data_IF_081174527806
#
_entry.id   IF_081174527806
#
_cell.length_a   1.000
_cell.length_b   1.000
_cell.length_c   1.000
_cell.angle_alpha   90.00
_cell.angle_beta   90.00
_cell.angle_gamma   90.00
#
_symmetry.space_group_name_H-M   'P 1'
#
loop_
_entity.id
_entity.type
_entity.pdbx_description
1 polymer ?
#
# COMPACT_ATOMS: atom_id res chain seq x y z
N UNK A 1 4.04 -23.20 21.46
CA UNK A 1 2.90 -22.54 20.75
C UNK A 1 2.95 -20.97 20.18
N UNK A 2 4.70 -20.38 20.41
CA UNK A 2 4.66 -19.17 19.46
C UNK A 2 4.89 -19.15 17.99
N UNK A 3 5.44 -20.32 17.57
CA UNK A 3 5.74 -20.77 16.21
C UNK A 3 4.51 -20.30 15.24
N UNK A 4 3.18 -20.97 15.92
CA UNK A 4 1.99 -21.27 14.82
C UNK A 4 1.66 -19.77 14.78
N UNK A 5 1.44 -18.84 15.80
CA UNK A 5 1.23 -17.23 15.41
C UNK A 5 2.19 -17.04 14.26
N UNK A 6 3.17 -16.75 14.53
CA UNK A 6 4.39 -16.07 13.88
C UNK A 6 3.95 -16.74 12.63
N UNK A 7 3.86 -18.04 11.94
CA UNK A 7 3.31 -18.45 11.03
C UNK A 7 2.06 -17.61 10.41
N UNK A 8 1.18 -17.24 11.05
CA UNK A 8 -0.19 -16.48 10.85
C UNK A 8 0.09 -14.94 10.16
N UNK A 9 0.47 -14.54 10.64
CA UNK A 9 1.43 -12.67 10.40
C UNK A 9 2.28 -12.89 9.15
N UNK A 10 3.11 -13.91 8.97
CA UNK A 10 4.11 -14.11 7.91
C UNK A 10 3.44 -14.34 6.84
N UNK A 11 2.21 -15.06 6.68
CA UNK A 11 1.31 -15.68 5.46
C UNK A 11 0.36 -14.81 5.67
N UNK A 12 0.19 -13.65 6.22
CA UNK A 12 -0.51 -12.36 6.04
C UNK A 12 0.25 -11.30 5.01
N UNK A 13 1.47 -10.82 5.57
CA UNK A 13 2.63 -10.47 4.91
C UNK A 13 2.53 -11.15 3.30
N UNK A 14 3.04 -12.07 3.46
CA UNK A 14 3.22 -13.28 1.99
C UNK A 14 1.84 -13.23 1.31
N UNK A 15 0.34 -13.09 2.14
CA UNK A 15 -0.52 -12.50 1.51
C UNK A 15 -0.65 -11.19 0.62
N UNK A 16 -0.25 -10.03 1.63
CA UNK A 16 -0.36 -9.02 1.35
C UNK A 16 0.87 -8.65 0.04
N UNK A 17 1.65 -8.98 -0.01
CA UNK A 17 2.56 -8.64 -1.34
C UNK A 17 2.29 -9.53 -3.00
N UNK A 18 1.44 -10.93 -2.43
CA UNK A 18 0.55 -11.35 -4.23
C UNK A 18 -0.41 -10.88 -4.42
N UNK A 19 -1.08 -9.72 -3.30
CA UNK A 19 -1.82 -9.00 -3.79
C UNK A 19 -1.24 -7.63 -4.57
N UNK A 20 -0.48 -7.01 -4.51
CA UNK A 20 0.86 -5.95 -4.85
C UNK A 20 1.22 -6.51 -6.20
N UNK A 21 1.28 -7.66 -6.40
CA UNK A 21 2.24 -8.74 -7.49
C UNK A 21 0.75 -8.25 -8.57
N UNK A 22 -0.34 -9.10 -7.57
CA UNK A 22 -1.25 -8.96 -8.86
C UNK A 22 -1.81 -7.89 -9.28
N UNK A 23 -2.24 -6.69 -8.64
CA UNK A 23 -2.75 -5.03 -8.80
C UNK A 23 -1.45 -4.79 -9.87
N UNK A 24 -0.17 -4.70 -9.93
CA UNK A 24 1.18 -4.05 -10.53
C UNK A 24 0.84 -4.67 -11.92
N UNK A 25 0.25 -6.51 -11.94
CA UNK A 25 0.03 -6.81 -13.35
C UNK A 25 -1.22 -6.36 -13.91
N UNK A 26 -2.58 -5.80 -13.12
CA UNK A 26 -3.82 -5.27 -13.30
C UNK A 26 -3.01 -3.90 -14.15
N UNK A 27 -1.93 -3.14 -13.90
CA UNK A 27 -1.65 -1.85 -14.19
C UNK A 27 -0.88 -2.23 -15.62
N UNK A 28 0.26 -3.32 -15.71
CA UNK A 28 0.30 -3.37 -16.84
C UNK A 28 -0.65 -3.80 -18.34
N UNK A 29 -1.64 -4.45 -17.70
CA UNK A 29 -2.98 -4.73 -18.38
C UNK A 29 -3.72 -3.54 -18.80
N UNK A 30 -3.72 -2.39 -17.99
CA UNK A 30 -4.33 -1.10 -18.33
C UNK A 30 -3.12 0.12 -18.86
N UNK A 31 -2.11 -0.59 -19.44
CA UNK A 31 -0.89 0.18 -20.52
C UNK A 31 -0.17 0.91 -19.57
N UNK A 32 -0.38 1.17 -18.27
CA UNK A 32 0.67 2.00 -17.10
C UNK A 32 1.77 1.08 -16.95
N UNK A 33 2.70 1.09 -17.91
CA UNK A 33 4.29 0.43 -17.11
C UNK A 33 4.98 0.78 -16.24
N UNK A 34 4.58 2.37 -16.65
CA UNK A 34 6.14 3.28 -15.09
C UNK A 34 4.92 2.75 -13.87
N UNK A 35 4.13 2.90 -14.20
CA UNK A 35 3.09 2.74 -12.89
C UNK A 35 3.33 1.12 -12.02
N UNK A 36 3.17 0.45 -13.06
CA UNK A 36 3.26 -1.30 -12.52
C UNK A 36 4.76 -1.62 -11.80
N UNK A 37 5.70 -0.62 -12.39
CA UNK A 37 7.37 -0.81 -12.19
C UNK A 37 7.65 -0.17 -10.76
N UNK A 38 6.95 0.49 -10.65
CA UNK A 38 6.65 1.57 -9.55
C UNK A 38 6.14 0.75 -8.46
N UNK A 39 5.07 0.52 -8.33
CA UNK A 39 4.09 -0.16 -7.29
C UNK A 39 4.66 -1.63 -7.14
N UNK A 40 5.76 -1.99 -7.94
CA UNK A 40 6.51 -3.25 -7.80
C UNK A 40 7.77 -2.93 -7.17
N UNK A 41 8.57 -2.03 -7.21
CA UNK A 41 9.66 -1.35 -6.83
C UNK A 41 9.06 -1.07 -4.77
N UNK A 42 8.22 0.03 -4.79
CA UNK A 42 7.91 0.82 -3.60
C UNK A 42 7.32 -0.25 -2.75
N UNK A 43 6.12 -0.91 -3.22
CA UNK A 43 5.19 -2.00 -2.21
C UNK A 43 5.64 -3.28 -2.18
N UNK A 44 5.75 -4.21 -3.53
CA UNK A 44 6.92 -5.28 -3.16
C UNK A 44 8.34 -5.01 -2.13
N UNK A 45 9.01 -3.96 -3.07
CA UNK A 45 10.21 -4.20 -2.33
C UNK A 45 10.46 -3.42 -1.49
N UNK A 46 9.68 -2.16 -1.00
CA UNK A 46 10.08 -1.62 0.10
C UNK A 46 9.14 -2.11 1.40
N UNK A 47 7.36 -1.69 0.92
CA UNK A 47 6.75 -1.62 1.82
C UNK A 47 6.65 -3.04 2.40
N UNK A 48 6.28 -4.03 1.57
CA UNK A 48 6.03 -5.50 1.85
C UNK A 48 7.39 -6.23 2.87
N UNK A 49 8.23 -6.12 2.34
CA UNK A 49 9.75 -6.10 2.59
C UNK A 49 10.29 -6.19 4.33
N UNK A 50 9.55 -4.72 4.30
CA UNK A 50 9.73 -3.63 5.67
C UNK A 50 9.11 -4.34 6.49
N UNK A 51 7.46 -4.50 6.55
CA UNK A 51 6.83 -5.23 7.13
C UNK A 51 7.07 -6.70 7.38
N UNK A 52 7.82 -7.19 6.32
CA UNK A 52 8.33 -8.74 6.54
C UNK A 52 9.24 -8.66 7.50
N UNK A 53 10.46 -7.60 7.81
CA UNK A 53 11.20 -7.51 8.71
C UNK A 53 11.09 -7.00 9.98
N UNK A 54 10.10 -5.55 10.21
CA UNK A 54 9.35 -5.71 11.20
C UNK A 54 9.00 -6.60 11.97
N UNK A 55 8.10 -7.48 11.35
CA UNK A 55 7.00 -8.69 11.87
C UNK A 55 8.22 -9.91 12.30
N UNK A 56 9.32 -10.05 11.72
CA UNK A 56 10.33 -11.14 12.12
C UNK A 56 11.31 -10.54 13.56
N UNK A 57 11.31 -8.92 13.37
CA UNK A 57 11.70 -8.46 14.82
C UNK A 57 11.11 -8.51 15.74
N UNK A 58 9.60 -8.15 15.73
CA UNK A 58 8.55 -7.81 16.83
C UNK A 58 7.75 -9.08 16.69
N UNK A 59 7.92 -9.70 18.18
CA UNK A 59 6.70 -10.79 18.53
C UNK A 59 5.66 -10.17 18.86
N UNK A 60 5.14 -9.33 18.28
CA UNK A 60 3.67 -8.96 18.18
C UNK A 60 2.53 -9.94 17.73
N UNK A 61 1.78 -9.97 19.05
CA UNK A 61 0.89 -10.93 18.65
C UNK A 61 -0.29 -10.99 19.90
N UNK A 62 -0.70 -10.07 20.36
CA UNK A 62 -2.02 -10.36 21.25
C UNK A 62 -2.95 -9.11 20.42
N UNK A 63 -3.69 -9.73 19.88
CA UNK A 63 -5.20 -9.56 18.75
C UNK A 63 -6.07 -10.02 19.01
N UNK A 64 -6.09 -10.40 21.05
CA UNK A 64 -6.97 -11.50 21.36
C UNK A 64 -8.42 -11.82 21.28
N UNK A 65 -9.10 -11.05 20.68
CA UNK A 65 -10.75 -11.46 20.31
C UNK A 65 -10.99 -10.19 19.28
N UNK A 66 -10.79 -10.18 18.35
CA UNK A 66 -11.58 -9.83 17.26
C UNK A 66 -12.58 -10.31 16.30
N UNK A 67 -13.70 -10.54 16.15
CA UNK A 67 -14.74 -11.12 15.79
C UNK A 67 -14.56 -11.23 13.91
N UNK A 68 -13.34 -11.95 13.53
CA UNK A 68 -13.77 -12.10 12.24
C UNK A 68 -15.23 -11.92 11.21
N UNK A 69 -16.06 -12.73 11.41
CA UNK A 69 -17.24 -12.63 11.42
C UNK A 69 -18.00 -11.02 11.45
N UNK A 70 -17.65 -10.20 12.47
CA UNK A 70 -18.08 -8.82 12.28
C UNK A 70 -17.53 -8.00 11.31
N UNK A 71 -15.96 -8.41 10.88
CA UNK A 71 -15.15 -7.75 10.01
C UNK A 71 -15.37 -8.20 8.71
N UNK A 72 -16.31 -9.45 8.66
CA UNK A 72 -16.56 -9.85 7.37
C UNK A 72 -17.65 -9.31 6.83
N UNK A 73 -18.71 -8.80 7.99
CA UNK A 73 -20.13 -8.21 7.42
C UNK A 73 -19.58 -6.59 7.40
N UNK A 74 -18.88 -6.31 8.03
CA UNK A 74 -18.37 -4.84 7.66
C UNK A 74 -17.61 -4.55 6.17
N UNK A 75 -16.65 -5.72 6.11
CA UNK A 75 -16.21 -5.53 4.24
C UNK A 75 -17.27 -5.82 3.52
N UNK A 76 -18.27 -7.01 3.64
CA UNK A 76 -19.31 -6.70 3.01
C UNK A 76 -20.09 -5.51 2.29
N UNK A 77 -20.52 -5.18 3.87
CA UNK A 77 -21.14 -3.39 3.66
C UNK A 77 -20.39 -2.49 2.61
N UNK A 78 -19.32 -2.31 3.34
CA UNK A 78 -18.61 -1.94 2.52
C UNK A 78 -17.86 -1.45 1.07
N UNK A 79 -17.94 -2.89 0.69
CA UNK A 79 -17.84 -3.40 -0.84
C UNK A 79 -18.97 -3.12 -1.60
N UNK A 80 -20.42 -3.03 -0.36
CA UNK A 80 -21.43 -2.85 -1.43
C UNK A 80 -22.17 -1.33 -1.60
N UNK A 81 -21.88 -0.68 -0.62
CA UNK A 81 -21.37 0.68 -0.49
C UNK A 81 -20.73 1.17 -1.58
N UNK A 82 -19.62 0.96 -1.96
CA UNK A 82 -18.46 1.41 -2.85
C UNK A 82 -18.98 1.26 -4.68
N UNK A 83 -19.49 -0.04 -4.55
CA UNK A 83 -19.78 -0.92 -6.09
C UNK A 83 -21.24 0.02 -6.15
N UNK A 84 -22.58 -0.09 -5.32
CA UNK A 84 -23.78 0.89 -5.76
C UNK A 84 -23.24 2.14 -6.69
N UNK A 85 -22.57 2.75 -6.74
CA UNK A 85 -22.52 3.93 -7.23
C UNK A 85 -21.96 3.50 -8.79
N UNK A 86 -21.01 2.86 -8.69
CA UNK A 86 -20.77 2.37 -10.37
C UNK A 86 -21.06 1.75 -10.93
N UNK A 87 -22.23 1.32 -10.55
CA UNK A 87 -22.94 0.31 -11.37
C UNK A 87 -24.23 0.92 -12.17
N UNK A 88 -24.37 2.04 -11.35
CA UNK A 88 -25.27 3.56 -11.94
C UNK A 88 -24.95 4.03 -12.86
N UNK A 89 -23.52 4.51 -13.21
CA UNK A 89 -22.82 5.16 -13.93
C UNK A 89 -22.37 4.91 -15.26
N UNK A 90 -22.45 5.36 -16.12
CA UNK A 90 -21.88 4.78 -17.33
C UNK A 90 -20.43 5.23 -17.47
N UNK A 91 -19.81 4.38 -17.10
CA UNK A 91 -17.83 5.07 -16.77
C UNK A 91 -17.70 5.11 -18.24
N UNK A 92 -17.35 5.96 -19.18
CA UNK A 92 -16.44 6.09 -19.69
C UNK A 92 -15.17 5.73 -19.17
N UNK A 93 -14.53 4.73 -19.99
CA UNK A 93 -12.80 5.25 -19.47
C UNK A 93 -12.12 6.10 -19.70
N UNK A 94 -12.07 6.97 -18.93
CA UNK A 94 -10.95 8.21 -19.20
C UNK A 94 -9.43 8.21 -19.92
N UNK A 95 -9.49 8.63 -20.49
CA UNK A 95 -8.32 8.52 -21.55
C UNK A 95 -6.89 8.29 -20.47
N UNK A 96 -5.83 7.03 -20.68
CA UNK A 96 -4.99 6.29 -20.11
C UNK A 96 -3.99 8.32 -19.91
N UNK A 97 -3.57 7.47 -18.66
CA UNK A 97 -2.70 8.49 -17.66
C UNK A 97 -1.63 9.52 -18.22
N UNK A 98 -1.77 10.33 -18.43
CA UNK A 98 -0.72 11.43 -19.09
C UNK A 98 0.87 10.76 -18.59
N UNK A 99 0.89 9.90 -17.96
CA UNK A 99 2.61 9.44 -17.32
C UNK A 99 2.67 8.30 -17.92
N UNK A 100 2.10 7.46 -18.82
CA UNK A 100 2.48 6.82 -19.62
C UNK A 100 3.89 6.79 -20.66
N UNK A 101 4.92 6.25 -20.91
CA UNK A 101 6.21 6.43 -21.59
C UNK A 101 6.22 7.57 -22.29
N UNK A 102 5.89 7.64 -23.20
CA UNK A 102 5.82 9.12 -23.83
C UNK A 102 5.37 10.22 -23.69
N UNK A 103 4.82 10.06 -22.53
CA UNK A 103 3.94 11.50 -22.10
C UNK A 103 4.43 12.37 -20.62
N UNK A 104 5.19 11.77 -20.30
CA UNK A 104 6.02 11.82 -18.82
C UNK A 104 7.01 13.49 -19.19
N UNK A 105 7.02 13.98 -20.26
CA UNK A 105 7.68 15.15 -19.64
C UNK A 105 6.17 16.45 -19.77
N UNK A 106 5.00 16.26 -19.91
CA UNK A 106 3.99 16.88 -19.95
C UNK A 106 3.45 16.52 -18.88
N UNK A 107 3.41 15.28 -18.30
CA UNK A 107 2.46 15.10 -17.13
C UNK A 107 3.68 15.56 -15.74
N UNK A 108 4.73 15.21 -15.74
CA UNK A 108 5.75 16.15 -15.14
C UNK A 108 5.79 17.41 -14.65
N UNK A 109 5.74 18.34 -15.87
CA UNK A 109 5.12 19.97 -16.03
C UNK A 109 4.12 20.13 -14.69
N UNK A 110 2.85 19.65 -15.52
CA UNK A 110 1.75 19.81 -15.09
C UNK A 110 1.60 19.86 -13.30
N UNK A 111 2.38 18.55 -12.67
CA UNK A 111 2.16 18.05 -11.79
C UNK A 111 3.39 18.28 -10.69
N UNK A 112 4.06 19.36 -10.91
CA UNK A 112 5.63 19.78 -10.52
C UNK A 112 4.99 20.43 -8.65
N UNK A 113 4.29 20.97 -8.29
CA UNK A 113 3.76 21.31 -7.68
C UNK A 113 3.38 20.35 -6.46
N UNK A 114 2.58 18.95 -7.04
CA UNK A 114 2.18 17.83 -6.34
C UNK A 114 3.52 17.16 -5.68
N UNK A 115 4.59 17.62 -6.98
CA UNK A 115 6.06 16.87 -6.24
C UNK A 115 6.79 16.89 -5.09
N UNK A 116 6.55 18.81 -5.20
CA UNK A 116 7.30 19.59 -3.72
C UNK A 116 6.33 19.00 -2.64
N UNK A 117 5.12 18.98 -2.88
CA UNK A 117 4.49 18.76 -1.34
C UNK A 117 4.65 17.18 -1.14
N UNK A 118 4.93 16.20 -1.97
CA UNK A 118 5.49 14.95 -2.07
C UNK A 118 6.68 14.65 -1.19
N UNK A 119 7.39 15.55 -1.76
CA UNK A 119 8.92 15.46 -1.33
C UNK A 119 8.78 16.17 0.75
N UNK A 120 8.26 16.90 0.65
CA UNK A 120 7.86 17.55 1.71
C UNK A 120 7.29 16.67 2.90
N UNK A 121 6.75 15.86 2.42
CA UNK A 121 5.93 15.20 3.04
C UNK A 121 6.71 13.95 3.50
N UNK A 122 7.36 13.18 2.16
CA UNK A 122 8.73 12.32 2.41
C UNK A 122 9.81 12.88 3.57
N UNK A 123 9.86 13.74 3.35
CA UNK A 123 10.93 14.24 4.51
C UNK A 123 10.20 14.69 5.88
N UNK A 124 9.05 15.09 5.93
CA UNK A 124 8.94 15.29 7.56
C UNK A 124 8.29 13.72 7.82
N UNK A 125 7.79 13.05 7.25
CA UNK A 125 8.05 11.65 8.03
C UNK A 125 9.22 11.22 8.28
N UNK A 126 10.11 11.25 7.56
CA UNK A 126 11.52 11.07 7.78
C UNK A 126 11.98 10.94 9.02
N UNK A 127 11.68 12.38 9.16
CA UNK A 127 12.35 13.27 10.67
C UNK A 127 11.38 13.02 11.51
N UNK A 128 10.14 12.89 11.31
CA UNK A 128 9.21 12.23 12.38
C UNK A 128 9.91 10.50 12.97
N UNK A 129 10.06 9.70 12.21
CA UNK A 129 10.26 8.53 12.31
C UNK A 129 11.67 8.24 13.08
N UNK A 130 12.80 9.36 12.41
CA UNK A 130 13.91 9.31 13.65
C UNK A 130 13.80 10.02 14.66
N UNK A 131 13.03 10.94 15.24
CA UNK A 131 12.80 11.37 16.46
C UNK A 131 11.84 10.66 17.84
N UNK A 132 10.72 10.10 16.71
CA UNK A 132 10.15 8.65 17.67
C UNK A 132 11.04 7.36 17.56
N UNK A 133 12.15 7.15 17.16
CA UNK A 133 13.38 5.86 17.28
C UNK A 133 14.01 6.42 18.19
N UNK A 134 14.29 7.39 18.22
CA UNK A 134 15.14 7.88 19.34
C UNK A 134 14.64 8.66 20.51
N UNK A 135 13.75 8.64 20.77
CA UNK A 135 12.86 9.11 21.82
C UNK A 135 12.16 7.25 21.92
N UNK A 136 12.46 6.13 22.05
CA UNK A 136 12.26 4.87 22.03
C UNK A 136 13.35 4.31 22.61
N UNK A 137 14.72 4.60 21.68
CA UNK A 137 15.92 4.26 22.31
C UNK A 137 17.28 4.81 23.41
N UNK A 138 16.27 5.96 23.39
CA UNK A 138 16.81 6.90 24.65
C UNK A 138 16.09 6.87 26.43
N UNK A 139 15.01 6.29 25.96
CA UNK A 139 14.14 5.69 27.42
C UNK A 139 14.56 4.35 27.79
N UNK A 140 15.84 4.03 27.28
CA UNK A 140 16.96 2.85 28.43
C UNK A 140 17.90 3.22 28.44
#
# INVERSE_FOLDING_TARGET
MAIFRLKDILHAAIALASVFFANSLLFLLMGQDLLAILQLFIMIGGVSTYIFVGVASGSFSKFKHTSYARLAVISVILAAVLVYPLLSTNMHPGNSSALTGSGVSAGLSASVQYLYFIAIFIFSVSIGAVIVMKRISGGR
#
